data_IF_226737591893
#
_entry.id   IF_226737591893
#
_cell.length_a   1.000
_cell.length_b   1.000
_cell.length_c   1.000
_cell.angle_alpha   90.00
_cell.angle_beta   90.00
_cell.angle_gamma   90.00
#
_symmetry.space_group_name_H-M   'P 1'
#
loop_
_entity.id
_entity.type
_entity.pdbx_description
1 polymer ?
#
# COMPACT_ATOMS: atom_id res chain seq x y z
N UNK A 1 20.79 5.41 1.57
CA UNK A 1 19.98 4.77 2.75
C UNK A 1 19.08 5.65 3.09
N UNK A 2 17.86 5.13 3.35
CA UNK A 2 16.78 5.54 3.79
C UNK A 2 16.79 6.15 4.98
N UNK A 3 16.54 7.22 5.80
CA UNK A 3 16.39 7.13 6.90
C UNK A 3 14.78 7.43 7.50
N UNK A 4 14.31 7.11 6.81
CA UNK A 4 12.67 6.55 7.50
C UNK A 4 12.69 5.70 7.64
N UNK A 5 11.41 5.25 9.14
CA UNK A 5 11.31 4.56 10.11
C UNK A 5 10.31 4.06 9.36
N UNK A 6 10.15 2.52 9.26
CA UNK A 6 9.23 1.50 8.79
C UNK A 6 7.47 1.90 8.77
N UNK A 7 6.70 1.61 7.83
CA UNK A 7 5.53 1.38 8.57
C UNK A 7 5.41 0.03 8.86
N UNK A 8 4.24 0.04 9.59
CA UNK A 8 3.97 -1.10 10.56
C UNK A 8 2.51 -1.85 9.42
N UNK A 9 2.73 -3.53 9.13
CA UNK A 9 2.53 -4.49 8.53
C UNK A 9 1.64 -5.46 9.06
N UNK A 10 0.35 -5.28 9.48
CA UNK A 10 -0.18 -6.65 10.46
C UNK A 10 -1.57 -6.84 9.49
N UNK A 11 -1.32 -8.53 9.34
CA UNK A 11 -2.04 -9.45 8.84
C UNK A 11 -3.36 -9.61 9.71
N UNK A 12 -4.54 -9.44 9.34
CA UNK A 12 -5.88 -9.37 9.80
C UNK A 12 -6.49 -10.73 8.94
N UNK A 13 -6.20 -11.56 8.29
CA UNK A 13 -6.78 -12.09 7.39
C UNK A 13 -6.01 -12.44 6.14
N UNK A 14 -5.87 -14.41 6.36
CA UNK A 14 -4.99 -14.76 4.99
C UNK A 14 -5.36 -16.35 5.02
N UNK A 15 -5.69 -16.42 3.75
CA UNK A 15 -6.66 -17.78 3.74
C UNK A 15 -6.17 -17.56 2.11
N UNK A 16 -6.85 -19.05 1.71
CA UNK A 16 -6.51 -19.19 -0.08
C UNK A 16 -7.27 -17.72 -0.83
N UNK A 17 -7.98 -17.17 -0.49
CA UNK A 17 -9.00 -16.23 -1.48
C UNK A 17 -8.52 -15.05 -1.33
N UNK A 18 -8.09 -15.02 -0.16
CA UNK A 18 -7.57 -13.20 0.38
C UNK A 18 -6.17 -13.14 1.71
N UNK A 19 -5.64 -12.10 1.14
CA UNK A 19 -4.80 -11.80 2.37
C UNK A 19 -5.34 -10.16 2.67
N UNK A 20 -5.55 -9.89 3.87
CA UNK A 20 -5.87 -8.59 4.74
C UNK A 20 -4.93 -8.00 5.56
N UNK A 21 -4.98 -6.81 5.42
CA UNK A 21 -3.24 -6.47 5.79
C UNK A 21 -3.38 -5.15 6.25
N UNK A 22 -3.48 -4.71 7.54
CA UNK A 22 -3.57 -2.69 7.99
C UNK A 22 -1.86 -2.43 7.91
N UNK A 23 -2.04 -1.35 6.92
CA UNK A 23 -0.70 -0.82 7.04
C UNK A 23 -0.67 0.80 7.90
N UNK A 24 -0.07 0.57 9.06
CA UNK A 24 0.01 1.84 9.59
C UNK A 24 1.55 2.67 9.43
N UNK A 25 1.86 3.71 9.17
CA UNK A 25 2.52 4.71 8.79
C UNK A 25 2.51 6.11 9.70
N UNK A 26 3.13 5.74 10.37
CA UNK A 26 3.97 7.40 11.55
C UNK A 26 3.97 8.10 9.92
N UNK A 27 4.10 9.64 10.31
CA UNK A 27 4.08 10.48 9.51
C UNK A 27 6.18 10.48 9.55
N UNK A 28 5.94 10.34 7.76
CA UNK A 28 7.65 9.83 7.54
C UNK A 28 8.14 8.43 7.40
N UNK A 29 7.15 7.55 8.08
CA UNK A 29 7.00 6.42 7.27
C UNK A 29 7.08 5.29 6.29
N UNK A 30 7.63 4.94 5.86
CA UNK A 30 7.70 3.84 4.27
C UNK A 30 7.62 2.55 4.95
N UNK A 31 6.51 1.94 3.12
CA UNK A 31 6.76 0.83 3.32
C UNK A 31 8.05 0.08 3.04
N UNK A 32 9.06 0.61 2.27
CA UNK A 32 10.52 0.36 1.82
C UNK A 32 9.94 -0.05 -0.01
N UNK A 33 10.29 -0.49 -0.73
CA UNK A 33 10.23 -0.74 -2.50
C UNK A 33 9.52 -2.39 -2.21
N UNK A 34 8.60 -2.48 -2.84
CA UNK A 34 8.06 -3.95 -2.81
C UNK A 34 6.92 -4.13 -4.39
N UNK A 35 6.76 -5.53 -4.61
CA UNK A 35 5.69 -5.48 -5.64
C UNK A 35 4.54 -6.45 -5.40
N UNK A 36 3.56 -5.90 -5.86
CA UNK A 36 2.62 -6.36 -5.66
C UNK A 36 1.82 -7.86 -6.19
N UNK A 37 1.67 -8.53 -5.93
CA UNK A 37 1.86 -9.67 -6.62
C UNK A 37 0.20 -10.43 -7.40
N UNK A 38 -0.60 -9.87 -6.53
CA UNK A 38 -2.21 -9.98 -6.77
C UNK A 38 -2.58 -8.35 -7.19
N UNK A 39 -4.14 -8.43 -7.12
CA UNK A 39 -4.45 -7.22 -7.43
C UNK A 39 -5.32 -7.37 -5.81
N UNK A 40 -5.16 -5.52 -5.87
CA UNK A 40 -5.63 -5.74 -4.79
C UNK A 40 -6.50 -4.42 -4.36
N UNK A 41 -7.45 -4.11 -3.09
CA UNK A 41 -8.15 -3.13 -2.89
C UNK A 41 -7.46 -2.47 -1.49
N UNK A 42 -7.50 -0.96 -1.94
CA UNK A 42 -7.20 -0.30 -0.75
C UNK A 42 -8.26 0.36 -0.04
N UNK A 43 -8.74 0.18 1.32
CA UNK A 43 -9.68 1.01 2.03
C UNK A 43 -8.81 2.17 2.91
N UNK A 44 -8.89 3.30 2.69
CA UNK A 44 -8.22 4.23 3.80
C UNK A 44 -8.86 4.19 5.02
N UNK A 45 -8.59 4.11 6.32
CA UNK A 45 -9.04 4.21 7.60
C UNK A 45 -8.70 5.59 7.91
N UNK A 46 -8.04 6.88 7.68
CA UNK A 46 -7.51 7.71 7.89
C UNK A 46 -7.48 8.81 6.22
N UNK A 47 -8.06 9.63 6.52
CA UNK A 47 -7.36 10.75 5.38
C UNK A 47 -6.00 11.05 5.51
N UNK A 48 -5.39 11.34 4.21
CA UNK A 48 -3.92 11.49 4.39
C UNK A 48 -3.27 11.42 2.95
N UNK A 49 -2.33 11.84 3.31
CA UNK A 49 -1.41 12.18 1.15
C UNK A 49 0.05 11.24 1.66
N UNK A 50 0.58 10.13 0.12
CA UNK A 50 1.27 9.65 -0.22
C UNK A 50 2.06 10.06 -0.97
N UNK A 51 3.18 9.72 -0.90
CA UNK A 51 4.81 9.79 -1.99
C UNK A 51 4.84 8.28 -2.36
N UNK A 52 4.48 8.63 -3.54
CA UNK A 52 4.74 6.84 -4.45
C UNK A 52 5.99 7.03 -5.35
N UNK A 53 6.70 5.96 -5.03
CA UNK A 53 8.26 6.31 -5.82
C UNK A 53 8.24 4.89 -6.31
N UNK A 54 8.07 5.23 -8.19
CA UNK A 54 8.99 3.82 -9.04
C UNK A 54 10.18 3.04 -8.88
N UNK A 55 10.52 2.14 -9.62
CA UNK A 55 12.11 2.14 -9.60
C UNK A 55 13.03 2.74 -10.35
N UNK A 56 12.31 3.42 -11.76
CA UNK A 56 13.31 4.47 -12.03
C UNK A 56 13.08 5.65 -11.58
N UNK A 57 12.55 5.74 -10.14
CA UNK A 57 12.71 7.21 -9.56
C UNK A 57 11.41 7.95 -9.77
N UNK A 58 10.28 7.82 -10.44
CA UNK A 58 8.94 8.54 -10.93
C UNK A 58 8.25 8.54 -9.56
N UNK A 59 8.14 10.10 -9.20
CA UNK A 59 7.81 10.25 -7.67
C UNK A 59 6.16 10.65 -8.36
N UNK A 60 4.92 10.01 -7.56
CA UNK A 60 3.49 10.64 -7.57
C UNK A 60 3.02 10.84 -6.18
N UNK A 61 2.31 11.85 -6.01
CA UNK A 61 1.33 12.05 -4.72
C UNK A 61 -0.24 11.52 -5.16
N UNK A 62 -0.57 10.76 -3.86
CA UNK A 62 -1.70 10.38 -4.13
C UNK A 62 -2.42 10.73 -2.60
N UNK A 63 -3.59 11.73 -2.88
CA UNK A 63 -4.79 11.83 -1.26
C UNK A 63 -5.39 10.53 -0.86
N UNK A 64 -5.66 9.96 -0.14
CA UNK A 64 -6.27 9.53 0.35
C UNK A 64 -7.24 9.66 1.34
N UNK A 65 -8.50 9.66 1.16
CA UNK A 65 -9.95 9.71 1.70
C UNK A 65 -10.39 9.21 2.56
N UNK A 66 -10.63 9.01 3.67
CA UNK A 66 -11.19 8.42 4.60
C UNK A 66 -12.58 7.48 4.35
N UNK A 67 -12.39 6.01 3.88
CA UNK A 67 -13.63 5.63 3.61
C UNK A 67 -13.87 5.14 2.23
N UNK A 68 -13.25 5.94 1.35
CA UNK A 68 -13.21 6.02 0.29
C UNK A 68 -11.62 5.20 -0.45
N UNK A 69 -12.61 3.66 -0.83
CA UNK A 69 -11.56 2.68 -1.55
C UNK A 69 -11.25 3.20 -2.57
N UNK A 70 -10.00 2.36 -3.65
CA UNK A 70 -9.75 1.59 -4.67
C UNK A 70 -8.92 0.84 -5.15
N UNK A 71 -8.80 0.42 -6.23
CA UNK A 71 -8.36 -0.84 -6.68
C UNK A 71 -6.80 -0.54 -7.63
N UNK A 72 -6.32 -1.73 -7.37
CA UNK A 72 -5.02 -1.91 -8.01
C UNK A 72 -4.88 -3.48 -8.79
N UNK A 73 -4.27 -3.11 -10.20
CA UNK A 73 -3.79 -4.31 -10.47
C UNK A 73 -2.44 -5.03 -10.27
N UNK A 74 -2.15 -6.38 -9.96
CA UNK A 74 -0.78 -7.15 -9.68
C UNK A 74 0.26 -6.30 -10.73
N UNK A 75 1.35 -6.28 -10.45
CA UNK A 75 2.76 -5.96 -10.67
C UNK A 75 2.77 -4.34 -10.67
N UNK A 76 2.16 -3.75 -9.67
CA UNK A 76 2.19 -1.72 -9.41
C UNK A 76 3.53 -2.57 -8.17
N UNK A 77 4.93 -1.66 -8.64
CA UNK A 77 6.17 -1.85 -7.81
C UNK A 77 6.10 -0.30 -7.36
N UNK A 78 6.33 -0.53 -6.35
CA UNK A 78 6.69 0.92 -5.55
C UNK A 78 6.95 1.24 -4.05
N UNK A 79 7.58 2.40 -3.81
CA UNK A 79 7.29 2.36 -2.33
C UNK A 79 6.58 3.62 -2.03
N UNK A 80 5.86 3.13 -0.67
CA UNK A 80 5.01 4.04 -0.32
C UNK A 80 5.22 4.97 0.86
N UNK A 81 5.27 5.81 0.97
CA UNK A 81 5.22 6.92 2.06
C UNK A 81 4.34 8.05 2.66
N UNK A 82 4.01 8.13 3.72
CA UNK A 82 3.59 9.00 4.56
C UNK A 82 4.39 10.19 4.74
N UNK A 83 3.93 10.79 3.75
CA UNK A 83 4.19 12.55 3.72
C UNK A 83 3.49 13.69 4.33
N UNK A 84 2.22 13.78 5.08
CA UNK A 84 1.27 13.71 5.68
C UNK A 84 2.15 14.13 7.23
N UNK A 85 1.30 15.22 7.92
CA UNK A 85 1.87 15.46 9.49
C UNK A 85 1.30 14.38 10.54
N UNK A 86 0.02 13.26 10.38
CA UNK A 86 -0.58 13.10 11.47
C UNK A 86 -0.49 11.08 10.61
N UNK A 87 -0.77 10.63 11.36
CA UNK A 87 -0.69 9.11 11.27
C UNK A 87 -1.60 8.41 9.85
N UNK A 88 -0.97 7.97 9.22
CA UNK A 88 -1.83 7.09 8.47
C UNK A 88 -2.25 5.92 8.27
N UNK A 89 -3.43 5.72 8.06
CA UNK A 89 -3.94 4.02 8.12
C UNK A 89 -4.66 3.27 7.18
N UNK A 90 -4.12 2.41 6.30
CA UNK A 90 -5.12 1.72 5.39
C UNK A 90 -4.99 0.19 5.53
N UNK A 91 -6.52 -0.05 4.93
CA UNK A 91 -6.53 -1.86 4.97
C UNK A 91 -5.88 -2.04 3.89
N UNK A 92 -5.25 -2.99 3.07
CA UNK A 92 -4.67 -3.33 1.84
C UNK A 92 -5.63 -4.95 1.54
N UNK A 93 -6.34 -5.43 0.29
CA UNK A 93 -7.11 -6.47 0.63
C UNK A 93 -6.93 -7.08 -0.25
N UNK A 94 -5.91 -8.12 -0.18
CA UNK A 94 -5.24 -8.77 -1.79
C UNK A 94 -6.22 -10.06 -2.30
N UNK A 95 -6.56 -10.09 -3.33
CA UNK A 95 -7.30 -11.19 -3.74
C UNK A 95 -6.31 -11.83 -4.80
N UNK A 96 -6.43 -12.82 -4.18
CA UNK A 96 -5.49 -14.17 -4.64
C UNK A 96 -5.68 -14.97 -5.44
N UNK A 97 -7.04 -14.82 -6.27
CA UNK A 97 -7.42 -15.29 -7.30
C UNK A 97 -6.85 -14.64 -8.80
N UNK A 98 -6.44 -13.91 -8.54
CA UNK A 98 -5.86 -12.78 -9.62
C UNK A 98 -4.24 -12.78 -9.42
N UNK A 99 -2.96 -13.87 -9.19
CA UNK A 99 -1.98 -13.69 -9.02
C UNK A 99 -1.38 -12.76 -10.37
N UNK A 100 -0.14 -12.40 -10.38
CA UNK A 100 0.09 -11.82 -11.35
C UNK A 100 0.96 -12.75 -12.38
N UNK A 101 1.07 -13.99 -12.33
CA UNK A 101 1.32 -15.43 -13.27
C UNK A 101 0.23 -15.54 -14.15
N UNK A 102 -1.02 -15.10 -13.43
CA UNK A 102 -2.61 -15.58 -14.22
C UNK A 102 -2.83 -14.32 -15.22
N UNK A 103 -1.88 -12.94 -15.50
CA UNK A 103 -2.12 -12.20 -15.99
C UNK A 103 -1.80 -12.39 -17.75
N UNK A 104 -1.06 -12.86 -17.89
CA UNK A 104 -0.24 -13.62 -18.71
C UNK A 104 -1.06 -14.27 -20.11
#
# INVERSE_FOLDING_TARGET
>A
MSNRSSAVATVQEDNDRVRVTEHRFASGAETTPHVHQWDYVVVPQTDGELLIIEPDGKETRARLTRGQSYYRQAGVNHNVINVGVGELVFIEVEMKAHPIADKM
#
